data_IF_154077033557
#
_entry.id   IF_154077033557
#
_cell.length_a   1.000
_cell.length_b   1.000
_cell.length_c   1.000
_cell.angle_alpha   90.00
_cell.angle_beta   90.00
_cell.angle_gamma   90.00
#
_symmetry.space_group_name_H-M   'P 1'
#
loop_
_entity.id
_entity.type
_entity.pdbx_description
1 polymer ?
#
# COMPACT_ATOMS: atom_id res chain seq x y z
N UNK A 1 -39.88 -20.20 -3.55
CA UNK A 1 -38.67 -20.48 -2.61
C UNK A 1 -37.46 -19.19 -2.03
N UNK A 2 -37.88 -19.10 -0.65
CA UNK A 2 -37.25 -18.13 -0.66
C UNK A 2 -35.50 -17.79 -0.82
N UNK A 3 -35.48 -16.49 -1.29
CA UNK A 3 -33.92 -16.24 -1.81
C UNK A 3 -33.12 -16.13 -0.13
N UNK A 4 -32.17 -16.55 -0.44
CA UNK A 4 -31.69 -16.32 1.14
C UNK A 4 -30.40 -15.23 0.88
N UNK A 5 -31.01 -14.41 1.03
CA UNK A 5 -29.46 -13.27 0.98
C UNK A 5 -28.84 -12.93 2.09
N UNK A 6 -27.71 -13.65 1.78
CA UNK A 6 -26.39 -13.47 3.02
C UNK A 6 -25.36 -12.34 2.50
N UNK A 7 -26.46 -11.43 3.40
CA UNK A 7 -25.41 -9.84 3.79
C UNK A 7 -24.31 -10.19 4.06
N UNK A 8 -23.14 -10.44 3.50
CA UNK A 8 -21.96 -11.03 3.70
C UNK A 8 -21.69 -9.62 4.28
N UNK A 9 -21.62 -8.61 5.32
CA UNK A 9 -20.99 -7.37 5.73
C UNK A 9 -19.65 -7.15 4.99
N UNK A 10 -19.77 -6.07 4.24
CA UNK A 10 -18.74 -6.02 3.22
C UNK A 10 -18.04 -5.08 3.71
N UNK A 11 -16.94 -5.61 4.86
CA UNK A 11 -16.06 -5.05 5.82
C UNK A 11 -14.79 -4.48 4.77
N UNK A 12 -14.74 -3.35 4.84
CA UNK A 12 -13.90 -2.92 3.81
C UNK A 12 -12.49 -3.35 4.38
N UNK A 13 -11.81 -3.79 3.40
CA UNK A 13 -10.21 -4.54 4.19
C UNK A 13 -9.74 -3.08 3.52
N UNK A 14 -8.46 -2.63 3.74
CA UNK A 14 -7.42 -1.76 3.33
C UNK A 14 -5.73 -2.72 3.39
N UNK A 15 -5.30 -2.30 2.65
CA UNK A 15 -3.92 -3.30 2.19
C UNK A 15 -2.96 -2.50 2.38
N UNK A 16 -1.62 -2.67 2.83
CA UNK A 16 -0.67 -2.20 3.04
C UNK A 16 0.09 -2.07 1.37
N UNK A 17 0.54 -0.87 1.32
CA UNK A 17 1.01 -0.08 0.07
C UNK A 17 2.20 -0.61 -0.31
N UNK A 18 3.14 -1.37 0.81
CA UNK A 18 4.35 -1.72 0.62
C UNK A 18 4.72 -3.02 -0.62
N UNK A 19 5.25 -2.96 -1.29
CA UNK A 19 5.63 -3.87 -2.18
C UNK A 19 6.05 -5.16 -1.61
N UNK A 20 5.44 -6.44 -2.12
CA UNK A 20 5.41 -7.68 -1.32
C UNK A 20 4.52 -7.72 -0.16
N UNK A 21 4.50 -6.69 0.70
CA UNK A 21 3.55 -6.85 1.84
C UNK A 21 2.50 -7.60 1.99
N UNK A 22 1.97 -8.38 2.49
CA UNK A 22 0.37 -9.46 1.99
C UNK A 22 -0.55 -8.70 3.55
N UNK A 23 -0.31 -8.00 4.70
CA UNK A 23 -0.15 -7.04 5.43
C UNK A 23 -1.94 -6.66 5.10
N UNK A 24 -3.09 -6.99 5.45
CA UNK A 24 -4.49 -6.69 5.47
C UNK A 24 -5.14 -6.63 6.89
N UNK A 25 -6.02 -5.46 7.05
CA UNK A 25 -6.67 -4.82 7.94
C UNK A 25 -8.14 -3.86 7.90
N UNK A 26 -9.25 -4.19 8.45
CA UNK A 26 -10.29 -3.39 8.41
C UNK A 26 -10.40 -2.02 8.64
N UNK A 27 -9.40 -1.14 9.58
CA UNK A 27 -8.92 -0.16 10.35
C UNK A 27 -7.74 0.38 9.08
N UNK A 28 -7.87 1.46 8.74
CA UNK A 28 -6.46 2.54 8.00
C UNK A 28 -5.87 2.68 8.57
N UNK A 29 -6.16 3.44 9.71
CA UNK A 29 -4.65 3.85 10.87
C UNK A 29 -3.82 2.57 11.73
N UNK A 30 -4.65 0.68 11.11
CA UNK A 30 -3.40 0.01 11.45
C UNK A 30 -2.82 -0.58 10.38
N UNK A 31 -3.34 0.15 9.36
CA UNK A 31 -2.87 -0.03 8.11
C UNK A 31 -1.21 0.95 8.12
N UNK A 32 -1.56 1.93 8.64
CA UNK A 32 -0.59 3.77 8.13
C UNK A 32 0.23 3.33 9.61
N UNK A 33 0.07 2.24 10.59
CA UNK A 33 1.06 1.88 11.83
C UNK A 33 1.58 0.82 11.31
N UNK A 34 1.49 -0.10 10.90
CA UNK A 34 2.03 -0.92 10.18
C UNK A 34 3.21 -0.48 9.30
N UNK A 35 2.28 0.24 8.34
CA UNK A 35 3.54 0.77 7.53
C UNK A 35 4.70 1.64 7.72
N UNK A 36 4.68 2.25 8.80
CA UNK A 36 5.74 3.16 9.73
C UNK A 36 6.35 2.02 10.29
N UNK A 37 5.68 1.79 11.02
CA UNK A 37 6.82 0.27 12.12
C UNK A 37 7.77 -0.78 10.86
N UNK A 38 7.15 -1.26 10.02
CA UNK A 38 7.60 -2.76 9.66
C UNK A 38 8.28 -2.41 8.59
N UNK A 39 8.27 -1.25 7.86
CA UNK A 39 8.77 -0.85 6.81
C UNK A 39 9.87 0.52 6.88
N UNK A 40 9.78 1.34 8.28
CA UNK A 40 10.23 2.34 8.40
C UNK A 40 10.05 3.77 7.77
N UNK A 41 10.74 4.70 7.52
CA UNK A 41 10.39 6.28 6.80
C UNK A 41 11.06 5.81 5.25
N UNK A 42 12.02 5.67 5.19
CA UNK A 42 12.67 4.76 4.05
C UNK A 42 11.66 4.80 2.90
N UNK A 43 10.93 3.64 2.90
CA UNK A 43 9.76 3.22 1.83
C UNK A 43 8.63 4.34 1.85
N UNK A 44 8.67 5.06 2.67
CA UNK A 44 7.59 5.88 2.59
C UNK A 44 8.09 7.57 2.17
N UNK A 45 9.28 7.48 2.26
CA UNK A 45 10.23 8.41 1.21
C UNK A 45 10.14 8.29 -0.38
N UNK A 46 9.96 6.75 -0.58
CA UNK A 46 9.79 6.29 -1.61
C UNK A 46 8.59 6.34 -2.71
N UNK A 47 7.68 6.59 -1.77
CA UNK A 47 6.19 6.38 -2.69
C UNK A 47 6.08 7.97 -2.87
N UNK A 48 6.70 8.85 -1.73
CA UNK A 48 6.00 10.42 -1.81
C UNK A 48 7.50 11.23 -2.99
N UNK A 49 8.10 10.45 -3.54
CA UNK A 49 9.36 11.14 -4.48
C UNK A 49 8.17 10.93 -5.79
N UNK A 50 8.07 12.21 -6.50
CA UNK A 50 8.00 11.82 -7.73
C UNK A 50 8.95 11.37 -8.61
N UNK A 51 8.43 10.15 -9.37
CA UNK A 51 8.79 9.27 -10.05
C UNK A 51 9.88 10.40 -10.58
N UNK A 52 10.99 10.59 -10.44
CA UNK A 52 11.98 11.07 -11.13
C UNK A 52 12.17 10.44 -12.40
N UNK A 53 12.22 10.86 -13.65
CA UNK A 53 12.87 10.23 -14.65
C UNK A 53 14.19 10.09 -14.48
N UNK A 54 14.71 8.86 -14.61
CA UNK A 54 15.95 8.55 -14.33
C UNK A 54 16.55 9.18 -15.86
N UNK A 55 16.91 10.60 -15.97
CA UNK A 55 17.39 10.86 -17.07
C UNK A 55 19.04 10.25 -17.25
N UNK A 56 19.39 9.24 -17.66
CA UNK A 56 20.14 8.56 -18.48
C UNK A 56 20.78 9.53 -19.55
N UNK A 57 22.01 10.36 -19.08
CA UNK A 57 22.61 11.29 -19.74
C UNK A 57 23.84 10.52 -19.60
N UNK A 58 23.64 9.77 -21.12
CA UNK A 58 25.16 9.13 -21.26
C UNK A 58 26.70 10.16 -21.50
N UNK A 59 27.26 9.80 -20.20
CA UNK A 59 28.62 10.97 -21.13
C UNK A 59 29.34 9.39 -21.55
N UNK A 60 30.10 9.55 -23.31
CA UNK A 60 31.38 10.29 -23.14
C UNK A 60 31.52 11.25 -24.52
N UNK A 61 32.77 11.61 -24.08
CA UNK A 61 33.80 12.05 -25.15
C UNK A 61 35.18 12.54 -24.59
#
# INVERSE_FOLDING_TARGET
MPHRVYAYGSAVQYTCDATKCLFTNEDQAIIAQHENDAHGPAWMATDQAPQQPTTGVVSPQ
#
